data_IF_015428023902
#
_entry.id   IF_015428023902
#
_cell.length_a   1.000
_cell.length_b   1.000
_cell.length_c   1.000
_cell.angle_alpha   90.00
_cell.angle_beta   90.00
_cell.angle_gamma   90.00
#
_symmetry.space_group_name_H-M   'P 1'
#
loop_
_entity.id
_entity.type
_entity.pdbx_description
1 polymer ?
#
# COMPACT_ATOMS: atom_id res chain seq x y z
N UNK A 1 10.93 -1.10 12.52
CA UNK A 1 11.96 -2.26 12.34
C UNK A 1 12.66 -1.91 10.41
N UNK A 2 14.01 -2.14 10.31
CA UNK A 2 14.82 -1.94 8.82
C UNK A 2 14.08 -4.12 8.48
N UNK A 3 13.70 -3.57 7.31
CA UNK A 3 13.30 -4.96 6.30
C UNK A 3 14.72 -5.76 6.12
N UNK A 4 14.38 -7.11 6.54
CA UNK A 4 15.42 -8.25 5.91
C UNK A 4 15.12 -8.49 4.55
N UNK A 5 15.51 -7.79 3.84
CA UNK A 5 15.29 -8.55 2.54
C UNK A 5 15.74 -9.68 2.13
N UNK A 6 16.54 -10.72 2.80
CA UNK A 6 16.68 -11.80 2.33
C UNK A 6 16.15 -12.75 2.52
N UNK A 7 14.55 -12.62 3.28
CA UNK A 7 13.57 -13.28 3.93
C UNK A 7 12.41 -13.50 2.58
N UNK A 8 12.60 -11.93 1.67
CA UNK A 8 11.34 -11.14 1.02
C UNK A 8 11.90 -12.13 -0.75
N UNK A 9 10.71 -12.65 -0.87
CA UNK A 9 11.19 -13.57 -2.26
C UNK A 9 10.02 -13.18 -3.68
N UNK A 10 9.20 -12.15 -3.23
CA UNK A 10 8.41 -11.90 -4.16
C UNK A 10 8.43 -10.25 -4.54
N UNK A 11 9.66 -9.59 -3.25
CA UNK A 11 9.48 -8.07 -3.55
C UNK A 11 11.08 -7.92 -3.68
N UNK A 12 11.17 -6.50 -4.09
CA UNK A 12 12.59 -6.19 -4.21
C UNK A 12 12.76 -4.38 -3.67
N UNK A 13 13.62 -3.97 -2.96
CA UNK A 13 13.75 -2.51 -2.82
C UNK A 13 13.33 -1.63 -4.02
N UNK A 14 13.71 -1.69 -4.78
CA UNK A 14 13.39 -0.83 -6.17
C UNK A 14 11.74 -0.57 -6.11
N UNK A 15 10.89 -1.61 -5.99
CA UNK A 15 9.31 -1.35 -6.04
C UNK A 15 8.97 -0.38 -5.07
N UNK A 16 9.53 0.03 -4.35
CA UNK A 16 9.26 1.01 -2.94
C UNK A 16 10.10 2.19 -3.00
N UNK A 17 10.65 2.43 -4.11
CA UNK A 17 11.82 3.51 -4.42
C UNK A 17 10.72 4.71 -4.09
N UNK A 18 11.12 5.97 -3.38
CA UNK A 18 11.25 6.92 -4.07
C UNK A 18 11.43 7.50 -5.61
N UNK A 19 10.70 8.01 -6.57
CA UNK A 19 11.45 7.95 -7.82
C UNK A 19 12.24 9.03 -7.73
N UNK A 20 12.44 10.26 -6.87
CA UNK A 20 13.83 11.20 -6.54
C UNK A 20 14.63 10.80 -5.82
N UNK A 21 14.35 9.45 -5.24
CA UNK A 21 16.08 9.33 -4.29
C UNK A 21 15.63 7.55 -4.40
N UNK A 22 16.69 7.15 -5.64
CA UNK A 22 16.76 5.67 -5.66
C UNK A 22 17.58 4.68 -5.03
N UNK A 23 17.19 3.82 -4.48
CA UNK A 23 17.39 2.90 -2.88
C UNK A 23 16.91 3.16 -1.74
N UNK A 24 16.15 4.33 -1.84
CA UNK A 24 15.03 4.52 -0.68
C UNK A 24 14.47 3.40 -0.37
N UNK A 25 14.03 2.55 -0.95
CA UNK A 25 13.48 1.69 -0.27
C UNK A 25 13.48 0.68 0.34
N UNK A 26 14.93 0.83 0.73
CA UNK A 26 15.55 0.12 1.86
C UNK A 26 15.03 0.80 3.06
N UNK A 27 14.54 1.65 3.07
CA UNK A 27 13.50 2.34 4.68
C UNK A 27 12.16 2.07 4.84
N UNK A 28 11.57 1.06 4.04
CA UNK A 28 10.50 0.30 4.12
C UNK A 28 10.23 -0.39 5.37
N UNK A 29 9.38 -0.13 6.41
CA UNK A 29 9.09 -0.88 7.33
C UNK A 29 8.86 -2.80 7.43
N UNK A 30 9.92 -3.47 7.95
CA UNK A 30 10.18 -4.88 7.82
C UNK A 30 8.48 -5.52 8.33
N UNK A 31 8.02 -4.99 9.21
CA UNK A 31 6.59 -5.72 9.76
C UNK A 31 5.99 -5.43 8.77
N UNK A 32 5.56 -4.38 7.93
CA UNK A 32 4.74 -3.84 6.62
C UNK A 32 5.10 -4.97 5.28
N UNK A 33 6.48 -4.95 5.03
CA UNK A 33 7.11 -5.94 4.04
C UNK A 33 6.91 -7.48 4.36
N UNK A 34 7.12 -7.73 5.42
CA UNK A 34 6.53 -8.92 5.65
C UNK A 34 5.21 -9.27 5.67
N UNK A 35 4.15 -8.08 6.14
CA UNK A 35 2.82 -8.47 5.66
C UNK A 35 2.26 -8.32 4.63
N UNK A 36 3.10 -7.58 3.28
CA UNK A 36 3.05 -7.55 2.20
C UNK A 36 3.38 -9.17 1.43
N UNK A 37 4.26 -9.67 1.30
CA UNK A 37 4.68 -10.91 1.12
C UNK A 37 3.85 -11.50 1.63
N UNK A 38 3.63 -12.00 2.95
CA UNK A 38 2.22 -12.94 3.13
C UNK A 38 1.08 -12.42 2.30
N UNK A 39 0.42 -11.63 2.11
CA UNK A 39 -0.56 -11.31 0.91
C UNK A 39 -0.06 -11.54 -0.30
N UNK A 40 0.84 -11.14 -0.47
CA UNK A 40 1.04 -11.99 -1.95
C UNK A 40 1.56 -13.77 -2.13
N UNK A 41 1.60 -14.52 -0.69
CA UNK A 41 1.13 -15.81 -0.73
C UNK A 41 0.24 -16.21 -0.83
N UNK A 42 -0.21 -15.40 0.23
CA UNK A 42 -1.90 -16.17 0.38
C UNK A 42 -3.15 -16.08 -0.66
N UNK A 43 -2.91 -14.65 -1.10
CA UNK A 43 -3.75 -14.22 -2.46
C UNK A 43 -3.45 -14.93 -3.61
N UNK A 44 -2.19 -15.21 -3.98
CA UNK A 44 -1.68 -15.41 -4.84
C UNK A 44 -2.12 -14.50 -6.81
N UNK A 45 -1.73 -13.36 -6.29
CA UNK A 45 -1.59 -12.46 -6.74
C UNK A 45 -0.37 -11.27 -6.40
N UNK A 46 -0.46 -10.93 -7.76
CA UNK A 46 0.88 -9.41 -7.91
C UNK A 46 0.62 -8.43 -7.28
N UNK A 47 1.19 -7.59 -6.27
CA UNK A 47 0.94 -6.06 -5.43
C UNK A 47 2.23 -6.19 -6.76
N UNK A 48 1.25 -4.71 -6.96
CA UNK A 48 1.95 -3.33 -7.67
C UNK A 48 1.81 -2.63 -6.98
N UNK A 49 3.09 -2.27 -6.79
CA UNK A 49 3.24 -0.61 -5.71
C UNK A 49 3.61 0.10 -6.50
N UNK A 50 2.63 2.23 -6.45
CA UNK A 50 2.45 2.63 -7.03
C UNK A 50 3.97 3.79 -6.78
N UNK A 51 4.84 3.37 -6.97
CA UNK A 51 6.26 3.92 -6.89
C UNK A 51 6.17 5.60 -6.71
N UNK A 52 5.57 5.68 -8.54
CA UNK A 52 5.86 7.06 -8.94
C UNK A 52 5.41 8.01 -8.24
N UNK A 53 4.07 8.09 -7.31
CA UNK A 53 3.77 8.94 -6.69
C UNK A 53 3.57 8.52 -5.31
N UNK A 54 5.14 8.26 -4.79
CA UNK A 54 5.76 8.31 -3.67
C UNK A 54 4.69 7.20 -2.39
N UNK A 55 4.27 6.09 -3.29
CA UNK A 55 3.01 5.29 -2.85
C UNK A 55 3.79 4.02 -1.93
N UNK A 56 4.91 4.56 -1.50
CA UNK A 56 5.48 3.39 -0.36
C UNK A 56 6.19 4.53 0.77
N UNK A 57 7.81 4.59 0.20
CA UNK A 57 8.60 5.28 0.51
C UNK A 57 8.67 6.99 0.19
N UNK A 58 8.18 8.26 0.75
CA UNK A 58 8.36 9.23 0.42
C UNK A 58 9.50 9.99 1.37
N UNK A 59 10.52 10.40 0.34
CA UNK A 59 11.97 10.79 1.25
C UNK A 59 11.49 12.38 1.85
N UNK A 60 10.88 12.99 1.34
CA UNK A 60 10.98 14.58 1.59
C UNK A 60 9.69 15.48 1.74
N UNK A 61 8.70 14.58 1.34
CA UNK A 61 7.33 14.96 1.71
C UNK A 61 6.83 15.26 0.47
N UNK A 62 7.95 15.34 -0.96
CA UNK A 62 7.33 15.92 -2.01
C UNK A 62 6.13 15.23 -2.96
N UNK A 63 5.69 14.21 -2.62
CA UNK A 63 4.39 13.69 -3.17
C UNK A 63 3.19 14.04 -2.60
N UNK A 64 2.72 14.88 -2.12
CA UNK A 64 1.24 15.33 -1.60
C UNK A 64 0.91 14.77 -0.78
N UNK A 65 1.61 13.67 0.34
CA UNK A 65 1.61 13.14 1.54
C UNK A 65 1.14 14.84 2.78
N UNK A 66 -0.03 13.81 3.47
CA UNK A 66 -0.15 14.73 4.91
C UNK A 66 0.69 14.85 6.08
N UNK A 67 1.04 15.56 6.54
CA UNK A 67 2.58 15.71 7.62
C UNK A 67 2.39 14.42 8.29
N UNK A 68 1.40 13.92 8.91
CA UNK A 68 1.58 12.75 9.39
C UNK A 68 1.46 11.22 8.97
N UNK A 69 1.73 11.46 7.39
CA UNK A 69 1.48 10.11 6.52
C UNK A 69 2.35 9.21 7.07
N UNK A 70 2.20 8.42 7.11
CA UNK A 70 3.37 6.98 7.32
C UNK A 70 4.04 6.53 5.83
N UNK A 71 3.50 7.19 4.74
CA UNK A 71 4.56 6.95 3.57
C UNK A 71 5.93 7.92 4.00
N UNK A 72 5.97 8.48 4.77
CA UNK A 72 7.09 9.93 5.03
C UNK A 72 7.91 9.16 5.97
N UNK A 73 8.95 9.20 5.85
CA UNK A 73 10.78 8.56 5.88
C UNK A 73 10.60 9.48 7.55
N UNK A 74 10.25 10.50 7.83
CA UNK A 74 9.86 10.82 9.35
C UNK A 74 9.16 10.32 10.32
N UNK A 75 8.17 9.92 9.49
CA UNK A 75 7.19 8.73 10.48
C UNK A 75 7.48 7.53 9.88
N UNK A 76 8.41 6.81 9.32
CA UNK A 76 9.00 5.73 9.94
C UNK A 76 8.63 4.85 8.08
N UNK A 77 8.34 5.14 6.91
CA UNK A 77 7.54 4.04 6.14
C UNK A 77 6.99 3.54 6.62
N UNK A 78 5.80 3.35 6.88
CA UNK A 78 4.95 2.51 7.13
C UNK A 78 3.55 1.87 6.44
N UNK A 79 3.29 2.63 5.15
CA UNK A 79 2.69 2.67 4.65
C UNK A 79 2.76 2.18 3.57
N UNK A 80 2.06 1.53 2.41
CA UNK A 80 1.89 0.88 0.92
C UNK A 80 0.71 1.50 0.27
N UNK A 81 0.70 1.84 -0.83
CA UNK A 81 -0.25 2.24 -1.80
C UNK A 81 0.22 1.25 -2.93
N UNK A 82 -1.05 0.14 -3.17
CA UNK A 82 -1.31 -0.62 -4.49
C UNK A 82 -2.19 -1.17 -5.12
N UNK A 83 -1.89 -1.74 -5.81
CA UNK A 83 -3.12 -2.83 -6.17
C UNK A 83 -2.93 -3.96 -6.60
N UNK A 84 -3.78 -5.24 -6.82
CA UNK A 84 -3.73 -6.63 -7.08
C UNK A 84 -3.69 -6.31 -8.66
N UNK A 85 -2.28 -7.56 -9.25
CA UNK A 85 -2.37 -7.69 -10.80
C UNK A 85 -2.24 -9.08 -10.95
N UNK A 86 -2.13 -10.08 -12.15
CA UNK A 86 -2.11 -11.03 -12.45
C UNK A 86 -0.31 -11.35 -11.90
N UNK A 87 0.23 -12.72 -11.33
CA UNK A 87 1.24 -13.06 -11.39
C UNK A 87 2.07 -12.89 -12.56
N UNK A 88 2.10 -13.72 -13.40
CA UNK A 88 2.81 -13.80 -14.81
C UNK A 88 2.36 -12.41 -15.83
N UNK A 89 1.35 -11.77 -15.90
CA UNK A 89 1.26 -10.30 -16.88
C UNK A 89 1.13 -9.23 -16.04
N UNK A 90 0.82 -9.06 -14.79
CA UNK A 90 1.23 -7.59 -14.06
C UNK A 90 -0.21 -7.23 -14.05
N UNK A 91 -0.40 -7.62 -15.12
CA UNK A 91 -1.71 -6.55 -15.70
C UNK A 91 -2.99 -6.48 -14.35
N UNK A 92 -3.99 -5.82 -14.35
CA UNK A 92 -4.62 -5.46 -12.83
C UNK A 92 -5.72 -6.47 -12.95
N UNK A 93 -5.91 -7.50 -11.88
CA UNK A 93 -7.12 -8.22 -11.78
C UNK A 93 -8.44 -7.46 -12.12
N UNK A 94 -9.33 -8.19 -12.52
CA UNK A 94 -10.91 -7.98 -12.41
C UNK A 94 -11.67 -8.46 -11.44
N UNK A 95 -11.35 -9.25 -10.70
CA UNK A 95 -12.09 -9.42 -9.39
C UNK A 95 -13.12 -9.29 -8.51
N UNK A 96 -13.39 -9.68 -7.99
CA UNK A 96 -14.76 -8.87 -7.02
C UNK A 96 -13.45 -8.02 -6.03
N UNK A 97 -14.59 -7.40 -6.06
CA UNK A 97 -13.96 -6.15 -5.03
C UNK A 97 -13.46 -6.32 -3.58
N UNK A 98 -14.48 -7.50 -2.48
CA UNK A 98 -15.12 -7.51 -1.81
C UNK A 98 -14.42 -8.65 -1.64
N UNK A 99 -13.62 -9.95 -2.74
CA UNK A 99 -12.76 -10.62 -2.16
C UNK A 99 -11.41 -9.81 -2.08
N UNK A 100 -10.96 -8.89 -2.89
CA UNK A 100 -9.88 -8.18 -2.95
C UNK A 100 -9.53 -7.53 -1.18
N UNK A 101 -10.45 -7.32 -1.05
CA UNK A 101 -10.39 -6.32 0.48
C UNK A 101 -10.46 -7.58 1.85
N UNK A 102 -11.07 -8.40 1.40
CA UNK A 102 -11.11 -9.87 2.20
C UNK A 102 -9.99 -10.41 2.49
N UNK A 103 -8.84 -10.43 0.98
CA UNK A 103 -7.64 -10.64 1.48
C UNK A 103 -6.84 -9.81 2.34
N UNK A 104 -6.87 -8.56 1.90
CA UNK A 104 -6.16 -7.35 2.71
C UNK A 104 -6.51 -7.66 3.99
N UNK A 105 -7.50 -7.79 4.37
CA UNK A 105 -8.10 -7.27 5.95
C UNK A 105 -8.08 -8.95 6.88
N UNK A 106 -8.00 -10.19 6.21
CA UNK A 106 -7.08 -11.29 6.67
C UNK A 106 -5.44 -11.17 7.48
N UNK A 107 -4.75 -10.31 6.79
CA UNK A 107 -3.37 -9.41 7.27
C UNK A 107 -3.17 -9.18 8.41
N UNK A 108 -4.42 -8.29 8.64
CA UNK A 108 -4.39 -7.35 10.03
C UNK A 108 -3.93 -6.10 9.84
N UNK A 109 -3.93 -5.51 8.82
CA UNK A 109 -3.05 -4.17 8.96
C UNK A 109 -3.94 -3.17 9.46
N UNK A 110 -2.67 -2.27 10.22
CA UNK A 110 -3.90 -1.09 11.20
C UNK A 110 -4.66 -0.11 10.23
N UNK A 111 -4.23 -0.16 9.39
CA UNK A 111 -4.93 1.09 8.24
C UNK A 111 -4.86 0.19 7.40
N UNK A 112 -6.55 0.15 6.43
CA UNK A 112 -6.54 -0.30 5.16
C UNK A 112 -7.93 0.98 4.25
N UNK A 113 -7.36 1.86 3.27
CA UNK A 113 -7.77 2.70 2.65
C UNK A 113 -8.25 1.92 1.32
N UNK A 114 -8.94 2.26 1.14
CA UNK A 114 -9.89 1.73 -0.54
C UNK A 114 -9.93 2.90 -1.95
N UNK A 115 -9.16 2.65 -2.56
CA UNK A 115 -9.63 4.04 -3.37
C UNK A 115 -10.10 3.65 -4.83
N UNK A 116 -11.35 3.92 -5.47
CA UNK A 116 -12.45 3.63 -6.75
C UNK A 116 -11.88 4.58 -7.85
N UNK A 117 -10.90 5.56 -7.93
CA UNK A 117 -10.82 6.41 -8.81
C UNK A 117 -9.33 6.86 -9.79
N UNK A 118 -8.52 5.73 -9.48
CA UNK A 118 -6.88 5.04 -9.26
C UNK A 118 -7.40 4.69 -10.93
N UNK A 119 -5.93 5.13 -11.23
CA UNK A 119 -5.61 4.28 -12.92
C UNK A 119 -4.51 4.07 -12.86
N UNK A 120 -4.20 2.88 -14.00
CA UNK A 120 -2.74 2.32 -14.16
C UNK A 120 -2.74 2.20 -15.69
N UNK A 121 -1.69 2.53 -16.38
CA UNK A 121 -1.82 2.31 -17.59
C UNK A 121 -2.68 3.46 -18.25
N UNK A 122 -3.54 4.41 -17.68
CA UNK A 122 -4.94 4.91 -18.33
C UNK A 122 -6.16 3.91 -18.31
N UNK A 123 -5.84 2.84 -17.28
CA UNK A 123 -6.93 1.91 -17.22
C UNK A 123 -7.43 2.43 -15.72
N UNK A 124 -8.78 2.71 -15.43
CA UNK A 124 -9.47 2.65 -14.37
C UNK A 124 -9.51 1.32 -13.69
N UNK A 125 -8.71 1.40 -12.50
CA UNK A 125 -9.12 0.13 -11.65
C UNK A 125 -9.90 0.19 -10.84
N UNK A 126 -10.38 -1.24 -10.91
CA UNK A 126 -11.63 -1.72 -9.55
C UNK A 126 -10.94 -1.37 -8.19
N UNK A 127 -10.15 -1.12 -7.61
CA UNK A 127 -9.48 -0.39 -6.14
C UNK A 127 -7.69 -0.55 -6.61
N UNK A 128 -7.73 0.89 -5.80
CA UNK A 128 -6.37 0.99 -5.30
C UNK A 128 -6.26 0.62 -3.71
N UNK A 129 -5.36 0.12 -3.06
CA UNK A 129 -5.34 -0.11 -1.72
C UNK A 129 -4.21 0.46 -1.37
N UNK A 130 -4.57 1.55 0.11
CA UNK A 130 -3.63 1.64 0.85
C UNK A 130 -3.67 0.81 2.30
N UNK A 131 -2.22 0.51 2.93
CA UNK A 131 -2.18 -0.57 4.05
C UNK A 131 -1.31 0.48 4.62
N UNK A 132 -1.31 0.33 6.11
CA UNK A 132 -0.20 0.24 7.36
C UNK A 132 -0.06 -0.19 8.31
N UNK A 133 0.93 -0.14 9.03
CA UNK A 133 1.17 -1.02 10.24
C UNK A 133 0.97 -0.12 11.43
N UNK A 134 0.00 0.89 11.26
CA UNK A 134 -0.41 1.61 12.64
C UNK A 134 -1.00 1.00 14.09
N UNK A 135 -0.78 1.22 14.99
CA UNK A 135 -0.75 0.71 16.45
C UNK A 135 -2.83 0.55 16.15
N UNK A 136 -3.11 -0.48 17.05
CA UNK A 136 -4.39 -0.39 16.88
C UNK A 136 -5.25 0.49 17.52
N UNK A 137 -4.69 0.86 18.52
CA UNK A 137 -5.16 1.86 19.30
C UNK A 137 -6.03 3.10 18.06
N UNK A 138 -5.47 3.05 17.43
CA UNK A 138 -5.69 4.40 16.28
C UNK A 138 -6.08 3.38 15.00
N UNK A 139 -6.69 2.37 14.85
CA UNK A 139 -6.67 1.29 13.88
C UNK A 139 -7.93 2.42 13.30
N UNK A 140 -7.85 2.20 11.50
CA UNK A 140 -8.73 2.98 11.09
C UNK A 140 -8.99 1.72 9.25
N UNK A 141 -10.47 2.30 9.12
CA UNK A 141 -10.70 1.89 7.42
C UNK A 141 -10.92 3.42 6.93
N UNK A 142 -11.01 3.02 5.47
CA UNK A 142 -11.64 4.35 5.14
C UNK A 142 -11.95 4.14 2.85
N UNK A 143 -12.50 4.66 2.81
CA UNK A 143 -12.71 4.72 1.02
C UNK A 143 -12.52 5.97 0.84
N UNK A 144 -12.02 5.86 -0.72
CA UNK A 144 -12.47 7.30 -1.43
C UNK A 144 -14.27 7.31 -1.68
N UNK A 145 -14.75 8.54 -2.19
CA UNK A 145 -15.78 8.64 -2.74
C UNK A 145 -15.14 8.60 -4.29
N UNK A 146 -16.83 9.14 -5.11
CA UNK A 146 -16.41 8.83 -6.55
C UNK A 146 -15.89 10.75 -6.72
N UNK A 147 -15.90 11.34 -5.98
CA UNK A 147 -15.30 12.59 -5.67
C UNK A 147 -14.11 13.07 -5.24
N UNK A 148 -12.98 12.24 -4.56
CA UNK A 148 -11.82 11.82 -4.23
C UNK A 148 -12.12 12.13 -2.56
N UNK A 149 -13.13 12.37 -2.10
CA UNK A 149 -13.23 12.89 -0.20
C UNK A 149 -13.07 11.21 0.11
N UNK A 150 -12.70 11.24 1.52
CA UNK A 150 -12.06 10.09 2.12
C UNK A 150 -13.47 10.28 3.01
N UNK A 151 -13.67 8.65 3.26
CA UNK A 151 -15.09 8.42 4.25
C UNK A 151 -14.35 7.42 5.20
N UNK A 152 -14.21 8.01 6.81
CA UNK A 152 -13.42 7.03 7.31
C UNK A 152 -14.75 6.61 8.13
N UNK A 153 -14.40 4.66 8.35
CA UNK A 153 -15.39 4.55 9.11
C UNK A 153 -15.35 3.82 10.40
N UNK A 154 -14.38 3.97 11.18
CA UNK A 154 -13.87 3.81 12.69
C UNK A 154 -13.20 4.82 13.06
N UNK A 155 -14.80 6.05 13.69
CA UNK A 155 -14.14 7.43 13.87
C UNK A 155 -14.53 7.11 15.22
N UNK A 156 -14.01 7.92 16.36
CA UNK A 156 -14.67 8.17 17.56
C UNK A 156 -15.40 9.49 17.87
N UNK A 157 -16.42 9.67 18.09
CA UNK A 157 -17.27 10.56 18.37
C UNK A 157 -16.65 11.41 19.77
#
# INVERSE_FOLDING_TARGET
MQANWKQVKHFCPQEFDDPNFPGSGENIDGILLFALEKLRRESDWAIIVHGVTGGAVDVDGSHGHSDNSFHLLKNGCKAVDFHFGNVHTYLPIKSDLKLQYREVEKIGFGGIGIYYDWHWNHELLIAGFHVDVRPISIMQRWKSNKKGNYIYLLMRD
#
